data_IF_815856408151
#
_entry.id   IF_815856408151
#
_cell.length_a   1.000
_cell.length_b   1.000
_cell.length_c   1.000
_cell.angle_alpha   90.00
_cell.angle_beta   90.00
_cell.angle_gamma   90.00
#
_symmetry.space_group_name_H-M   'P 1'
#
loop_
_entity.id
_entity.type
_entity.pdbx_description
1 polymer ?
#
# COMPACT_ATOMS: atom_id res chain seq x y z
N UNK A 1 1.38 8.51 13.93
CA UNK A 1 2.45 9.11 13.23
C UNK A 1 2.11 9.57 12.33
N UNK A 2 2.34 11.11 11.93
CA UNK A 2 1.33 11.55 10.25
C UNK A 2 2.38 10.97 8.98
N UNK A 3 1.48 11.56 7.95
CA UNK A 3 2.30 11.76 6.87
C UNK A 3 3.61 11.65 6.52
N UNK A 4 4.13 12.83 6.81
CA UNK A 4 5.74 13.70 6.71
C UNK A 4 6.60 12.38 7.38
N UNK A 5 6.30 12.23 8.49
CA UNK A 5 6.91 11.23 9.25
C UNK A 5 6.93 9.62 8.98
N UNK A 6 6.17 9.49 8.27
CA UNK A 6 5.69 7.81 7.42
C UNK A 6 7.02 8.16 6.12
N UNK A 7 7.11 9.35 5.58
CA UNK A 7 7.91 9.66 4.07
C UNK A 7 8.78 9.58 4.50
N UNK A 8 9.34 10.54 5.70
CA UNK A 8 10.75 10.58 5.53
C UNK A 8 11.50 9.20 6.95
N UNK A 9 10.33 8.36 7.07
CA UNK A 9 10.78 6.89 7.36
C UNK A 9 11.39 6.14 6.02
N UNK A 10 11.11 6.39 4.94
CA UNK A 10 11.64 5.41 3.83
C UNK A 10 13.10 5.40 3.17
N UNK A 11 13.90 6.68 3.97
CA UNK A 11 15.01 6.28 4.06
C UNK A 11 15.62 5.67 4.95
N UNK A 12 15.02 5.09 5.89
CA UNK A 12 15.91 4.32 6.74
C UNK A 12 15.66 2.76 6.27
N UNK A 13 16.16 1.83 6.95
CA UNK A 13 16.82 0.54 6.64
C UNK A 13 15.37 -0.77 6.86
N UNK A 14 14.74 -0.15 7.32
CA UNK A 14 13.50 -0.39 8.05
C UNK A 14 12.36 0.10 8.34
N UNK A 15 11.32 -0.61 8.13
CA UNK A 15 10.09 0.48 9.06
C UNK A 15 9.53 0.79 10.22
N UNK A 16 8.90 1.51 10.07
CA UNK A 16 8.96 2.33 11.74
C UNK A 16 7.95 0.85 12.83
N UNK A 17 8.59 0.48 13.75
CA UNK A 17 7.75 -0.30 14.78
C UNK A 17 6.13 0.17 14.96
N UNK A 18 5.22 -0.84 14.69
CA UNK A 18 4.14 -0.50 15.20
C UNK A 18 3.48 -0.48 13.68
N UNK A 19 3.84 -0.26 12.58
CA UNK A 19 2.80 0.18 11.37
C UNK A 19 2.10 -1.26 11.52
N UNK A 20 0.80 -1.53 10.73
CA UNK A 20 0.06 -1.76 10.45
C UNK A 20 0.71 -2.83 9.10
N UNK A 21 0.28 -4.35 8.52
CA UNK A 21 0.94 -4.54 7.58
C UNK A 21 0.86 -3.84 6.18
N UNK A 22 0.10 -3.53 5.76
CA UNK A 22 -0.71 -2.67 4.22
C UNK A 22 0.62 -1.56 4.55
N UNK A 23 0.54 -0.26 5.58
CA UNK A 23 1.34 0.63 5.98
C UNK A 23 2.79 0.10 5.44
N UNK A 24 3.04 -1.27 5.99
CA UNK A 24 4.64 -2.01 5.75
C UNK A 24 4.72 -2.37 4.06
N UNK A 25 4.13 -2.44 3.66
CA UNK A 25 4.02 -2.73 2.50
C UNK A 25 3.70 -1.23 2.01
N UNK A 26 2.92 -0.09 1.44
CA UNK A 26 3.28 0.76 0.99
C UNK A 26 5.08 1.78 1.27
N UNK A 27 5.56 1.26 2.59
CA UNK A 27 6.89 1.25 2.40
C UNK A 27 7.97 0.99 1.96
N UNK A 28 7.76 -0.59 1.92
CA UNK A 28 8.58 -1.40 1.21
C UNK A 28 8.19 -0.98 -0.74
N UNK A 29 7.17 -0.88 -1.14
CA UNK A 29 6.70 -0.51 -2.10
C UNK A 29 8.01 1.42 -2.99
N UNK A 30 7.85 2.00 -1.83
CA UNK A 30 8.32 3.36 -1.96
C UNK A 30 10.16 3.48 -2.12
N UNK A 31 10.74 2.17 -1.94
CA UNK A 31 11.70 1.66 -2.14
C UNK A 31 11.76 1.25 -3.26
N UNK A 32 11.10 0.57 -3.66
CA UNK A 32 11.03 -0.08 -4.51
C UNK A 32 11.69 -1.89 -4.48
N UNK A 33 11.19 -1.86 -3.38
CA UNK A 33 11.40 -3.60 -2.84
C UNK A 33 9.79 -3.97 -3.51
N UNK A 34 9.49 -4.83 -4.27
CA UNK A 34 8.35 -4.90 -4.70
C UNK A 34 7.68 -6.72 -4.29
N UNK A 35 8.76 -7.63 -4.12
CA UNK A 35 8.47 -8.68 -3.59
C UNK A 35 7.99 -8.40 -1.89
N UNK A 36 8.98 -7.66 -1.10
CA UNK A 36 8.29 -7.41 0.65
C UNK A 36 6.99 -6.60 0.51
N UNK A 37 6.89 -5.85 -0.96
CA UNK A 37 5.75 -4.67 -0.58
C UNK A 37 4.09 -5.99 -0.70
N UNK A 38 4.12 -6.99 -1.37
CA UNK A 38 3.28 -8.04 -1.65
C UNK A 38 3.32 -8.75 -0.70
N UNK A 39 4.36 -9.18 -0.04
CA UNK A 39 4.07 -10.30 1.10
C UNK A 39 3.62 -9.66 2.10
N UNK A 40 3.98 -8.00 2.66
CA UNK A 40 2.94 -7.10 3.99
C UNK A 40 1.50 -6.88 3.22
N UNK A 41 1.11 -6.91 1.88
CA UNK A 41 0.37 -6.77 1.85
C UNK A 41 -1.14 -7.70 1.59
N UNK A 42 -0.38 -8.58 1.72
CA UNK A 42 -1.36 -10.12 1.87
C UNK A 42 -1.07 -10.69 3.33
N UNK A 43 -0.39 -10.20 4.12
CA UNK A 43 -0.16 -10.83 5.63
C UNK A 43 -1.81 -10.43 6.35
N UNK A 44 -2.26 -10.32 5.71
CA UNK A 44 -3.82 -10.03 6.66
C UNK A 44 -4.72 -10.08 5.68
N UNK A 45 -5.99 -10.98 6.00
CA UNK A 45 -7.25 -10.41 4.97
C UNK A 45 -8.05 -9.57 5.16
N UNK A 46 -7.73 -8.70 5.22
CA UNK A 46 -8.45 -7.50 5.40
C UNK A 46 -8.37 -6.17 4.26
N UNK A 47 -9.52 -5.44 4.63
CA UNK A 47 -9.47 -4.75 3.34
C UNK A 47 -8.50 -3.74 3.13
N UNK A 48 -7.85 -3.29 4.03
CA UNK A 48 -6.50 -2.47 4.36
C UNK A 48 -5.50 -3.31 3.10
N UNK A 49 -4.87 -4.32 3.65
CA UNK A 49 -3.84 -5.21 3.01
C UNK A 49 -4.65 -5.22 1.66
N UNK A 50 -5.89 -5.37 0.93
CA UNK A 50 -6.55 -5.86 -0.43
C UNK A 50 -6.16 -4.47 -1.35
N UNK A 51 -6.40 -3.47 -0.55
CA UNK A 51 -6.49 -1.82 -1.50
C UNK A 51 -4.87 -1.85 -1.44
N UNK A 52 -3.78 -1.47 -0.93
CA UNK A 52 -2.94 -1.34 -1.68
C UNK A 52 -2.11 -3.24 -2.31
N UNK A 53 -2.78 -3.77 -2.10
CA UNK A 53 -2.38 -5.36 -2.85
C UNK A 53 -3.10 -4.90 -4.80
N UNK A 54 -3.94 -3.80 -4.44
CA UNK A 54 -4.43 -3.82 -5.65
C UNK A 54 -3.75 -2.98 -6.23
N UNK A 55 -3.66 -1.51 -5.79
CA UNK A 55 -2.39 -0.48 -6.04
C UNK A 55 -1.04 -0.73 -6.70
N UNK A 56 -0.52 -2.29 -6.12
CA UNK A 56 0.60 -2.63 -6.36
C UNK A 56 0.73 -3.21 -8.01
N UNK A 57 -0.42 -3.77 -7.97
CA UNK A 57 -0.65 -4.70 -9.30
C UNK A 57 -1.17 -3.76 -10.88
N UNK A 58 -1.55 -2.39 -10.24
CA UNK A 58 -1.77 -1.37 -11.17
C UNK A 58 -0.33 -0.66 -11.47
N UNK A 59 0.66 -0.64 -10.45
CA UNK A 59 1.99 -0.63 -10.99
C UNK A 59 2.39 -1.16 -11.29
N UNK A 60 2.78 -2.46 -11.27
CA UNK A 60 3.25 -3.31 -12.23
C UNK A 60 2.54 -3.89 -13.65
N UNK A 61 1.61 -3.18 -14.06
CA UNK A 61 0.84 -2.67 -15.04
C UNK A 61 -0.28 -4.28 -15.47
N UNK A 62 0.02 -5.05 -14.08
CA UNK A 62 -1.05 -6.39 -13.96
C UNK A 62 -2.41 -5.66 -14.01
N UNK A 63 -3.17 -5.24 -15.02
CA UNK A 63 -4.31 -5.10 -14.50
C UNK A 63 -5.97 -5.51 -14.15
N UNK A 64 -5.31 -7.07 -14.37
CA UNK A 64 -6.86 -8.05 -14.61
C UNK A 64 -6.18 -8.39 -12.87
N UNK A 65 -4.69 -7.93 -12.16
CA UNK A 65 -4.89 -8.65 -10.73
C UNK A 65 -5.36 -7.31 -9.81
N UNK A 66 -5.28 -6.48 -10.32
CA UNK A 66 -5.34 -5.09 -10.08
C UNK A 66 -7.32 -5.33 -9.67
N UNK A 67 -7.68 -5.22 -10.74
CA UNK A 67 -9.50 -5.75 -10.48
C UNK A 67 -9.34 -6.90 -9.61
N UNK A 68 -9.01 -7.62 -9.84
CA UNK A 68 -9.07 -9.06 -8.82
C UNK A 68 -9.30 -8.20 -7.52
N UNK A 69 -8.39 -7.54 -6.81
CA UNK A 69 -8.29 -7.56 -5.70
C UNK A 69 -8.81 -6.22 -5.38
N UNK A 70 -8.82 -5.19 -6.03
CA UNK A 70 -10.52 -3.88 -6.13
C UNK A 70 -11.94 -4.63 -5.60
N UNK A 71 -12.09 -5.65 -6.45
CA UNK A 71 -13.20 -6.28 -6.21
C UNK A 71 -13.64 -7.03 -4.90
N UNK A 72 -12.44 -7.67 -4.60
CA UNK A 72 -12.25 -8.43 -3.32
C UNK A 72 -12.73 -7.89 -1.94
N UNK A 73 -12.19 -6.03 -2.07
CA UNK A 73 -12.91 -5.33 -0.80
C UNK A 73 -13.53 -4.17 -0.97
N UNK A 74 -14.38 -4.44 -2.24
CA UNK A 74 -15.82 -3.54 -2.89
C UNK A 74 -15.42 -1.92 -3.12
N UNK A 75 -14.05 -2.27 -3.54
CA UNK A 75 -13.26 -0.67 -3.98
C UNK A 75 -13.76 -0.32 -5.73
N UNK A 76 -13.31 0.66 -6.03
CA UNK A 76 -13.75 0.86 -7.59
C UNK A 76 -12.33 1.00 -7.94
N UNK A 77 -11.79 0.18 -9.42
CA UNK A 77 -10.32 1.05 -9.69
C UNK A 77 -10.07 2.25 -9.66
N UNK A 78 -8.92 3.07 -9.11
CA UNK A 78 -8.24 4.17 -8.53
C UNK A 78 -8.26 5.08 -10.32
N UNK A 79 -9.23 5.91 -10.23
CA UNK A 79 -8.46 6.77 -11.53
C UNK A 79 -7.39 7.19 -11.22
N UNK A 80 -6.75 7.77 -10.13
CA UNK A 80 -5.77 8.60 -10.02
C UNK A 80 -4.49 8.05 -10.38
N UNK A 81 -3.44 8.75 -10.79
CA UNK A 81 -2.05 8.68 -10.95
C UNK A 81 -1.79 7.32 -9.82
N UNK A 82 -0.24 6.60 -10.15
CA UNK A 82 0.25 5.92 -8.93
C UNK A 82 0.26 6.50 -7.75
N UNK A 83 1.59 8.04 -7.88
CA UNK A 83 1.65 8.65 -7.25
C UNK A 83 0.79 9.53 -6.23
N UNK A 84 -0.53 10.10 -7.19
CA UNK A 84 -2.00 10.62 -6.10
C UNK A 84 -2.40 9.23 -5.78
N UNK A 85 -2.40 8.02 -5.85
CA UNK A 85 -3.35 6.68 -5.37
C UNK A 85 -1.98 6.01 -4.30
N UNK A 86 -0.51 6.57 -4.36
CA UNK A 86 -0.26 6.46 -2.81
C UNK A 86 -0.59 7.16 -1.91
N UNK A 87 -0.55 8.23 -1.90
CA UNK A 87 -1.03 10.09 -1.81
C UNK A 87 -1.97 9.31 -0.60
N UNK A 88 -3.13 9.01 -1.47
CA UNK A 88 -4.28 8.62 -0.78
C UNK A 88 -4.51 7.70 0.34
N UNK A 89 -3.42 6.20 0.13
CA UNK A 89 -3.54 5.19 0.76
C UNK A 89 -2.61 5.50 1.87
N UNK A 90 -1.68 6.13 1.94
CA UNK A 90 -0.40 6.33 3.32
C UNK A 90 -1.49 7.06 4.30
N UNK A 91 -2.04 8.31 4.36
CA UNK A 91 -2.94 9.14 5.08
C UNK A 91 -3.78 8.62 5.80
N UNK A 92 -4.93 7.50 4.85
CA UNK A 92 -6.07 6.92 5.29
C UNK A 92 -5.54 5.51 6.21
N UNK A 93 -4.36 4.90 5.32
CA UNK A 93 -4.26 3.46 6.64
C UNK A 93 -3.31 4.28 8.07
N UNK A 94 -2.85 5.10 8.36
CA UNK A 94 -2.25 6.02 9.10
C UNK A 94 -3.39 6.35 10.34
N UNK A 95 -4.42 6.86 9.87
CA UNK A 95 -5.54 7.02 10.67
C UNK A 95 -6.33 6.33 11.32
N UNK A 96 -5.93 4.81 10.38
CA UNK A 96 -6.71 3.57 11.05
C UNK A 96 -5.73 2.85 12.27
N UNK A 97 -4.44 3.29 12.45
CA UNK A 97 -3.40 2.50 13.09
C UNK A 97 -3.53 3.18 14.63
#
# INVERSE_FOLDING_TARGET
MDLQAFRDSIAKSRPPAGLSPALQALWWDAKGDWDRAHERAQARDDTAGMRVHAYLHRKEGDQSNAEYWYRRCDAAPSTLTLDEEWQELAPALLGQS
#
